data_IF_730778205728
#
_entry.id   IF_730778205728
#
_cell.length_a   1.000
_cell.length_b   1.000
_cell.length_c   1.000
_cell.angle_alpha   90.00
_cell.angle_beta   90.00
_cell.angle_gamma   90.00
#
_symmetry.space_group_name_H-M   'P 1'
#
loop_
_entity.id
_entity.type
_entity.pdbx_description
1 polymer ?
#
# COMPACT_ATOMS: atom_id res chain seq x y z
N UNK A 1 4.78 -7.57 1.46
CA UNK A 1 4.71 -6.28 1.67
C UNK A 1 4.66 -5.57 0.49
N UNK A 2 4.44 -3.95 0.65
CA UNK A 2 4.39 -3.30 -0.89
C UNK A 2 4.96 -3.30 -1.97
N UNK A 3 5.31 -3.51 -2.73
CA UNK A 3 6.45 -3.83 -3.72
C UNK A 3 8.00 -4.55 -3.50
N UNK A 4 7.18 -6.06 -2.43
CA UNK A 4 8.24 -7.06 -1.76
C UNK A 4 7.95 -8.21 -2.40
N UNK A 5 8.55 -9.25 -2.80
CA UNK A 5 8.75 -10.48 -3.10
C UNK A 5 8.52 -11.39 -1.21
N UNK A 6 8.66 -10.77 -0.37
CA UNK A 6 8.40 -10.96 0.82
C UNK A 6 7.20 -10.93 1.32
N UNK A 7 6.36 -12.08 1.95
CA UNK A 7 5.03 -11.88 2.81
C UNK A 7 4.80 -11.11 3.88
N UNK A 8 3.37 -10.27 4.15
CA UNK A 8 3.38 -9.61 5.20
C UNK A 8 3.03 -10.69 6.81
N UNK A 9 3.11 -12.14 6.12
CA UNK A 9 3.40 -13.16 7.51
C UNK A 9 4.06 -13.63 7.70
N UNK A 10 5.34 -13.03 7.24
CA UNK A 10 6.63 -13.32 7.30
C UNK A 10 7.22 -12.03 8.27
N UNK A 11 6.89 -11.09 8.64
CA UNK A 11 7.06 -10.35 9.55
C UNK A 11 6.24 -10.18 10.66
N UNK A 12 5.10 -10.93 10.77
CA UNK A 12 4.04 -10.70 11.97
C UNK A 12 4.55 -12.33 12.63
N UNK A 13 5.23 -13.61 12.13
CA UNK A 13 5.82 -14.74 12.91
C UNK A 13 6.90 -14.14 14.42
N UNK A 14 6.73 -14.25 15.27
CA UNK A 14 7.10 -14.22 16.58
C UNK A 14 8.59 -13.85 16.82
N UNK A 15 9.21 -14.81 15.92
CA UNK A 15 11.01 -14.32 15.93
C UNK A 15 11.43 -13.26 14.83
N UNK A 16 10.72 -12.55 13.78
CA UNK A 16 10.78 -11.69 13.28
C UNK A 16 10.93 -10.14 13.60
N UNK A 17 11.27 -9.91 15.08
CA UNK A 17 10.81 -8.85 15.30
C UNK A 17 12.97 -8.58 16.51
N UNK A 18 13.91 -7.90 15.96
CA UNK A 18 14.82 -7.28 17.28
C UNK A 18 14.26 -6.09 17.81
N UNK A 19 14.80 -5.22 17.92
CA UNK A 19 15.04 -3.97 18.62
C UNK A 19 13.83 -2.94 17.98
N UNK A 20 13.10 -3.12 16.81
CA UNK A 20 12.91 -2.18 15.69
C UNK A 20 11.79 -2.90 15.36
N UNK A 21 10.56 -2.52 14.31
CA UNK A 21 9.73 -3.03 14.28
C UNK A 21 9.91 -3.59 12.66
N UNK A 22 9.67 -4.67 11.93
CA UNK A 22 10.41 -4.93 10.95
C UNK A 22 9.12 -4.40 9.58
N UNK A 23 8.10 -3.54 9.86
CA UNK A 23 7.68 -3.03 8.78
C UNK A 23 7.18 -1.46 9.25
N UNK A 24 6.89 -0.38 8.21
CA UNK A 24 6.58 0.62 8.26
C UNK A 24 4.75 1.04 7.81
N UNK A 25 3.92 1.61 8.73
CA UNK A 25 2.81 1.90 7.59
C UNK A 25 2.94 3.54 7.04
N UNK A 26 2.62 3.32 5.94
CA UNK A 26 2.81 4.21 4.87
C UNK A 26 1.42 4.59 4.03
N UNK A 27 1.29 6.04 4.10
CA UNK A 27 0.37 6.72 3.31
C UNK A 27 0.45 6.24 1.69
N UNK A 28 -0.40 5.16 0.78
CA UNK A 28 -0.37 5.18 -0.51
C UNK A 28 -0.24 6.93 -1.44
N UNK A 29 -1.73 7.62 -0.81
CA UNK A 29 -1.83 8.82 -0.81
C UNK A 29 -0.78 9.56 0.07
N UNK A 30 0.31 10.33 -0.01
CA UNK A 30 1.26 10.56 0.81
C UNK A 30 0.74 12.29 1.83
N UNK A 31 0.60 12.23 2.87
CA UNK A 31 0.20 13.36 3.74
C UNK A 31 0.54 14.24 2.89
N UNK A 32 1.72 14.87 3.14
CA UNK A 32 1.76 16.16 1.67
C UNK A 32 1.69 16.11 0.46
N UNK A 33 1.31 15.21 -0.05
CA UNK A 33 0.45 15.58 -1.19
C UNK A 33 -1.09 15.29 -1.26
N UNK A 34 -1.53 15.42 -0.13
CA UNK A 34 -2.52 15.76 -0.01
C UNK A 34 -2.88 17.27 0.89
N UNK A 35 -1.98 17.68 1.27
CA UNK A 35 -2.18 19.06 2.07
C UNK A 35 -2.57 20.03 1.40
N UNK A 36 -3.69 20.88 2.36
CA UNK A 36 -4.06 22.23 1.42
C UNK A 36 -4.92 21.58 -0.06
N UNK A 37 -5.01 20.22 0.28
CA UNK A 37 -5.94 19.82 -1.17
C UNK A 37 -7.37 19.61 -0.84
N UNK A 38 -8.32 19.24 -1.56
CA UNK A 38 -9.60 18.96 -1.21
C UNK A 38 -9.86 18.00 -0.16
N UNK A 39 -8.95 17.07 -0.15
CA UNK A 39 -8.79 15.15 0.03
C UNK A 39 -8.32 15.36 1.61
N UNK A 40 -7.43 16.51 2.22
CA UNK A 40 -6.55 16.56 3.47
C UNK A 40 -7.07 16.17 4.72
N UNK A 41 -8.86 16.06 4.68
CA UNK A 41 -9.60 15.95 5.91
C UNK A 41 -9.77 14.10 5.64
N UNK A 42 -8.96 13.36 4.76
CA UNK A 42 -9.09 12.01 4.43
C UNK A 42 -8.15 11.06 4.42
N UNK A 43 -7.22 12.11 4.70
CA UNK A 43 -5.90 11.57 4.68
C UNK A 43 -5.65 9.96 5.05
N UNK A 44 -6.29 10.19 6.44
CA UNK A 44 -5.39 8.88 7.74
C UNK A 44 -6.95 8.06 7.91
N UNK A 45 -7.64 8.03 6.53
CA UNK A 45 -8.66 6.69 6.48
C UNK A 45 -7.57 5.67 5.91
N UNK A 46 -8.18 4.24 7.18
CA UNK A 46 -7.67 3.24 6.52
C UNK A 46 -7.15 2.55 5.51
N UNK A 47 -8.14 2.73 4.62
CA UNK A 47 -7.99 2.93 3.54
C UNK A 47 -6.73 3.02 2.31
N UNK A 48 -6.30 4.01 2.85
CA UNK A 48 -5.03 4.90 2.57
C UNK A 48 -3.52 4.19 3.04
N UNK A 49 -3.19 3.32 4.02
CA UNK A 49 -1.93 2.68 4.30
C UNK A 49 -1.81 1.38 3.92
N UNK A 50 -0.88 1.23 4.10
CA UNK A 50 -0.16 -0.35 3.70
C UNK A 50 1.11 -0.13 4.03
N UNK A 51 1.71 -1.12 4.15
CA UNK A 51 2.85 -2.27 5.23
C UNK A 51 3.77 -1.77 4.09
N UNK A 52 5.30 -1.48 4.83
CA UNK A 52 6.30 -1.09 3.77
C UNK A 52 7.11 -1.44 4.02
N UNK A 53 8.39 -1.85 3.37
CA UNK A 53 9.82 -2.26 4.43
C UNK A 53 10.49 -0.42 4.87
N UNK A 54 11.35 -0.20 5.77
CA UNK A 54 11.74 0.64 5.88
C UNK A 54 12.71 1.90 4.93
N UNK A 55 13.10 0.93 3.99
CA UNK A 55 13.92 1.43 3.08
C UNK A 55 13.32 2.21 1.63
N UNK A 56 11.84 1.26 1.99
CA UNK A 56 11.04 1.72 0.91
C UNK A 56 10.33 2.97 1.11
N UNK A 57 10.24 3.19 2.71
CA UNK A 57 9.20 4.35 2.94
C UNK A 57 10.26 5.27 3.25
N UNK A 58 11.55 5.12 3.21
CA UNK A 58 11.90 6.36 2.86
C UNK A 58 12.43 6.58 1.34
N UNK A 59 12.50 5.84 0.35
CA UNK A 59 12.70 6.00 -0.90
C UNK A 59 11.67 6.84 -1.28
N UNK A 60 10.30 6.30 -0.89
CA UNK A 60 8.15 7.22 -1.16
C UNK A 60 8.06 8.55 -0.74
N UNK A 61 8.91 8.44 0.62
CA UNK A 61 9.08 9.64 1.27
C UNK A 61 7.32 10.57 1.27
N UNK A 62 7.40 11.62 0.62
CA UNK A 62 6.31 12.48 0.37
C UNK A 62 5.83 12.51 -0.80
N UNK A 63 6.59 11.29 -2.18
CA UNK A 63 6.08 11.87 -3.34
C UNK A 63 5.23 11.44 -3.97
N UNK A 64 4.71 12.05 -5.03
CA UNK A 64 3.20 11.83 -5.79
C UNK A 64 3.15 10.36 -6.46
N UNK A 65 2.08 9.74 -5.70
CA UNK A 65 1.59 8.01 -6.23
C UNK A 65 2.03 8.22 -7.95
N UNK A 66 1.76 8.79 -8.72
CA UNK A 66 2.10 8.86 -10.22
C UNK A 66 3.48 8.77 -10.42
N UNK A 67 4.35 9.04 -9.41
CA UNK A 67 5.76 9.40 -9.76
C UNK A 67 6.58 8.59 -9.40
N UNK A 68 6.21 7.76 -7.63
CA UNK A 68 6.60 6.58 -7.12
C UNK A 68 6.45 5.48 -7.83
N UNK A 69 5.15 5.25 -8.01
CA UNK A 69 4.33 3.99 -8.70
C UNK A 69 5.33 3.65 -9.68
N UNK A 70 5.19 5.00 -11.26
CA UNK A 70 5.63 4.64 -12.02
C UNK A 70 7.54 3.69 -12.07
N UNK A 71 8.31 4.52 -10.98
CA UNK A 71 9.10 3.84 -10.80
C UNK A 71 9.68 2.29 -10.00
N UNK A 72 8.49 2.08 -9.13
CA UNK A 72 8.37 0.65 -8.52
C UNK A 72 7.80 -0.18 -10.14
N UNK A 73 6.59 0.51 -10.56
CA UNK A 73 6.29 0.08 -12.21
C UNK A 73 7.66 -1.04 -13.37
N UNK A 74 8.76 -0.06 -13.28
CA UNK A 74 9.90 0.01 -14.12
C UNK A 74 10.98 -0.80 -13.48
N UNK A 75 10.95 -0.67 -11.94
CA UNK A 75 12.32 -1.89 -11.49
C UNK A 75 11.54 -3.31 -11.09
N UNK A 76 10.21 -3.61 -11.25
CA UNK A 76 9.52 -4.63 -11.00
C UNK A 76 9.24 -5.39 -11.85
N UNK A 77 8.96 -4.39 -12.85
CA UNK A 77 8.34 -5.03 -14.14
C UNK A 77 6.84 -5.09 -13.82
N UNK A 78 5.93 -5.50 -14.95
CA UNK A 78 4.21 -5.26 -14.94
C UNK A 78 3.42 -6.24 -14.30
N UNK A 79 4.44 -7.73 -13.99
CA UNK A 79 3.35 -8.72 -13.81
C UNK A 79 3.61 -9.20 -11.95
N UNK A 80 4.94 -8.39 -11.67
CA UNK A 80 5.13 -8.80 -10.35
C UNK A 80 4.48 -7.04 -9.59
N UNK A 81 4.56 -6.19 -10.22
CA UNK A 81 3.47 -5.10 -9.91
C UNK A 81 1.79 -5.12 -10.00
N UNK A 82 1.24 -5.79 -10.89
CA UNK A 82 0.04 -6.68 -10.30
C UNK A 82 -0.09 -7.71 -9.16
N UNK A 83 0.94 -8.40 -9.17
CA UNK A 83 0.74 -9.31 -8.52
C UNK A 83 0.55 -8.51 -7.03
N UNK A 84 1.34 -7.58 -6.66
CA UNK A 84 1.57 -6.57 -5.56
C UNK A 84 0.39 -6.29 -5.05
N UNK A 85 0.07 -5.38 -6.01
CA UNK A 85 -1.28 -4.76 -5.51
C UNK A 85 -2.35 -5.63 -5.64
N UNK A 86 -2.75 -6.97 -6.11
CA UNK A 86 -3.54 -7.89 -5.57
C UNK A 86 -3.55 -8.28 -4.45
N UNK A 87 -1.99 -9.03 -4.10
CA UNK A 87 -1.65 -9.42 -2.66
C UNK A 87 -1.66 -8.20 -1.65
N UNK A 88 -1.69 -6.77 -1.61
CA UNK A 88 -2.32 -5.87 -1.00
C UNK A 88 -3.47 -5.04 -1.06
N UNK A 89 -4.41 -5.83 -1.84
CA UNK A 89 -6.03 -5.09 -1.83
C UNK A 89 -5.76 -3.46 -2.70
N UNK A 90 -5.06 -3.22 -3.68
CA UNK A 90 -4.93 -2.25 -4.04
C UNK A 90 -5.63 -2.35 -5.65
N UNK A 91 -6.63 -1.07 -5.91
CA UNK A 91 -6.93 -1.52 -7.28
C UNK A 91 -5.50 -0.96 -8.43
N UNK A 92 -5.76 -2.05 -9.70
CA UNK A 92 -4.50 -1.82 -10.36
C UNK A 92 -4.99 -0.24 -11.17
N UNK A 93 -3.79 0.74 -10.88
CA UNK A 93 -3.29 1.89 -11.75
C UNK A 93 -4.42 2.73 -10.48
N UNK A 94 -3.83 2.73 -9.46
CA UNK A 94 -4.57 3.67 -8.24
C UNK A 94 -3.91 5.01 -8.29
N UNK A 95 -2.93 5.19 -8.73
CA UNK A 95 -1.95 6.43 -8.75
C UNK A 95 -2.61 7.35 -9.54
N UNK A 96 -3.45 7.08 -10.83
CA UNK A 96 -4.18 7.70 -11.59
C UNK A 96 -5.11 7.97 -11.25
N UNK A 97 -5.92 7.46 -9.93
CA UNK A 97 -7.69 7.58 -9.57
C UNK A 97 -7.78 9.07 -8.64
N UNK A 98 -8.87 9.02 -9.12
CA UNK A 98 -9.82 10.07 -8.29
C UNK A 98 -9.09 9.60 -6.75
N UNK A 99 -8.63 10.14 -5.64
CA UNK A 99 -8.57 9.94 -4.01
C UNK A 99 -9.70 9.00 -3.43
N UNK A 100 -11.00 9.73 -3.57
CA UNK A 100 -12.41 9.07 -2.89
C UNK A 100 -12.65 8.20 -3.44
N UNK A 101 -12.65 8.01 -5.10
CA UNK A 101 -12.84 6.58 -5.58
C UNK A 101 -11.70 5.35 -5.19
N UNK A 102 -10.25 6.20 -5.23
CA UNK A 102 -9.42 4.94 -4.91
C UNK A 102 -9.94 4.46 -3.44
N UNK A 103 -10.16 5.29 -2.53
CA UNK A 103 -10.78 4.54 -1.53
C UNK A 103 -11.63 3.96 -1.37
N UNK A 104 -12.86 4.29 -1.92
CA UNK A 104 -13.54 3.20 -2.47
C UNK A 104 -13.83 2.34 -2.59
N UNK A 105 -13.27 1.63 -3.70
CA UNK A 105 -12.80 0.82 -4.30
C UNK A 105 -11.64 -0.24 -3.63
N UNK A 106 -11.10 0.11 -3.13
CA UNK A 106 -9.63 -0.05 -2.32
C UNK A 106 -10.51 -1.02 -1.12
N UNK A 107 -11.74 -0.22 -0.23
CA UNK A 107 -12.17 -0.79 0.93
C UNK A 107 -12.80 -2.00 0.06
N UNK A 108 -13.74 -2.05 -0.79
CA UNK A 108 -14.65 -3.26 -1.70
C UNK A 108 -12.95 -4.47 -1.79
N UNK A 109 -12.33 -4.01 -1.85
CA UNK A 109 -10.88 -5.44 -2.39
C UNK A 109 -10.30 -5.52 -1.00
N UNK A 110 -10.30 -4.82 -0.17
CA UNK A 110 -10.15 -5.25 1.53
C UNK A 110 -11.07 -6.05 1.61
N UNK A 111 -12.39 -6.09 1.79
CA UNK A 111 -13.38 -6.55 2.27
C UNK A 111 -13.81 -8.17 1.45
N UNK A 112 -13.33 -8.46 0.59
CA UNK A 112 -13.12 -9.22 -0.23
C UNK A 112 -12.18 -10.11 0.20
N UNK A 113 -10.83 -9.48 0.42
CA UNK A 113 -9.71 -10.12 0.47
C UNK A 113 -10.13 -10.86 2.51
N UNK A 114 -10.43 -10.03 3.16
CA UNK A 114 -10.70 -10.47 4.59
C UNK A 114 -11.72 -11.81 4.38
N UNK A 115 -13.02 -11.60 3.55
CA UNK A 115 -14.09 -12.45 3.77
C UNK A 115 -13.45 -13.97 2.89
N UNK A 116 -12.47 -13.50 1.76
CA UNK A 116 -12.06 -14.82 1.17
C UNK A 116 -10.70 -15.64 2.51
N UNK A 117 -10.44 -14.97 2.94
CA UNK A 117 -8.97 -15.22 3.77
C UNK A 117 -10.09 -16.14 4.95
N UNK A 118 -11.27 -16.06 5.44
CA UNK A 118 -12.58 -16.46 6.44
C UNK A 118 -12.69 -17.78 6.06
N UNK A 119 -12.98 -17.65 4.88
CA UNK A 119 -13.96 -18.78 4.11
C UNK A 119 -12.47 -19.76 4.06
N UNK A 120 -11.40 -19.57 3.96
CA UNK A 120 -10.47 -20.78 3.80
C UNK A 120 -9.94 -21.42 4.84
N UNK A 121 -10.69 -21.10 6.42
CA UNK A 121 -10.58 -21.47 7.28
C UNK A 121 -11.58 -22.41 8.03
#
# INVERSE_FOLDING_TARGET
MLFNTSTVAQLLLPASSGTKKAYDKHHLFPANFLKNGPYEYAKDRRANFVCVDYQKNIYISDEDPKIYVAKFKEALGDEAYKTSCTENALPLGFEDMEYLDFLKERRVLMSQMIKNAFSRL
#
